data_IF_583053658740
#
_entry.id   IF_583053658740
#
_cell.length_a   1.000
_cell.length_b   1.000
_cell.length_c   1.000
_cell.angle_alpha   90.00
_cell.angle_beta   90.00
_cell.angle_gamma   90.00
#
_symmetry.space_group_name_H-M   'P 1'
#
loop_
_entity.id
_entity.type
_entity.pdbx_description
1 polymer ?
#
# COMPACT_ATOMS: atom_id res chain seq x y z
N UNK A 1 39.21 -81.13 0.56
CA UNK A 1 37.78 -81.06 -0.41
C UNK A 1 37.18 -79.78 -0.38
N UNK A 2 37.30 -78.68 -1.18
CA UNK A 2 37.36 -78.92 -2.58
C UNK A 2 36.63 -77.48 -3.68
N UNK A 3 36.96 -76.86 -4.28
CA UNK A 3 36.12 -76.52 -5.45
C UNK A 3 35.33 -74.72 -4.69
N UNK A 4 36.27 -73.80 -5.01
CA UNK A 4 35.97 -72.73 -6.49
C UNK A 4 34.21 -72.22 -6.58
N UNK A 5 34.51 -71.29 -7.10
CA UNK A 5 35.02 -69.78 -7.19
C UNK A 5 34.36 -68.55 -7.51
N UNK A 6 34.39 -67.32 -7.20
CA UNK A 6 34.31 -66.09 -7.99
C UNK A 6 33.04 -65.62 -8.31
N UNK A 7 32.86 -64.48 -8.34
CA UNK A 7 32.55 -62.97 -8.76
C UNK A 7 31.06 -62.70 -8.91
N UNK A 8 30.88 -61.41 -8.83
CA UNK A 8 29.77 -60.40 -9.28
C UNK A 8 29.60 -59.23 -8.21
N UNK A 9 30.39 -57.97 -8.61
CA UNK A 9 30.75 -57.11 -8.47
C UNK A 9 29.25 -55.95 -8.81
N UNK A 10 28.57 -55.49 -7.85
CA UNK A 10 27.47 -54.48 -7.23
C UNK A 10 27.52 -53.48 -6.94
N UNK A 11 27.62 -52.11 -7.58
CA UNK A 11 27.71 -50.97 -6.89
C UNK A 11 26.09 -50.92 -6.02
N UNK A 12 26.25 -50.52 -5.10
CA UNK A 12 24.80 -50.75 -4.30
C UNK A 12 24.62 -48.99 -4.41
N UNK A 13 23.65 -48.68 -4.64
CA UNK A 13 22.87 -47.76 -5.43
C UNK A 13 22.20 -46.69 -3.77
N UNK A 14 22.95 -46.21 -3.53
CA UNK A 14 22.71 -45.15 -2.47
C UNK A 14 21.54 -44.53 -2.86
N UNK A 15 20.34 -45.17 -2.01
CA UNK A 15 19.04 -44.80 -1.87
C UNK A 15 18.79 -43.32 -2.05
N UNK A 16 18.24 -42.61 -3.57
CA UNK A 16 17.81 -41.78 -3.62
C UNK A 16 16.55 -41.38 -3.14
N UNK A 17 15.91 -41.83 -2.01
CA UNK A 17 14.93 -41.24 -2.03
C UNK A 17 14.91 -40.08 -0.65
N UNK A 18 16.16 -40.05 0.37
CA UNK A 18 16.11 -39.26 1.44
C UNK A 18 16.59 -37.79 0.89
N UNK A 19 16.49 -37.65 -0.68
CA UNK A 19 16.88 -36.23 -1.20
C UNK A 19 15.18 -35.99 -1.81
N UNK A 20 14.31 -36.72 -2.43
CA UNK A 20 12.95 -36.75 -2.68
C UNK A 20 11.88 -35.34 -2.37
N UNK A 21 12.98 -35.66 -0.66
CA UNK A 21 11.33 -34.98 0.31
C UNK A 21 12.13 -33.76 1.06
N UNK A 22 13.46 -33.18 0.65
CA UNK A 22 13.77 -32.43 0.89
C UNK A 22 13.51 -30.89 0.11
N UNK A 23 12.53 -30.39 0.35
CA UNK A 23 12.14 -28.83 -0.28
C UNK A 23 11.21 -29.29 -1.50
N UNK A 24 9.90 -29.51 -1.80
CA UNK A 24 9.15 -28.86 -1.97
C UNK A 24 9.06 -27.88 -1.21
N UNK A 25 9.80 -26.46 -2.41
CA UNK A 25 10.23 -25.10 -1.74
C UNK A 25 8.69 -24.88 -0.93
N UNK A 26 8.61 -24.55 0.09
CA UNK A 26 7.18 -23.81 0.42
C UNK A 26 7.27 -22.69 0.37
N UNK A 27 6.00 -22.49 -1.25
CA UNK A 27 6.28 -20.95 -2.05
C UNK A 27 6.01 -19.96 -0.86
N UNK A 28 6.66 -19.51 -0.42
CA UNK A 28 6.66 -18.06 0.77
C UNK A 28 5.44 -17.60 -0.23
N UNK A 29 3.94 -17.01 1.03
CA UNK A 29 2.83 -16.71 0.75
C UNK A 29 3.32 -14.84 -0.05
N UNK A 30 2.84 -14.53 -0.77
CA UNK A 30 2.57 -13.49 -1.47
C UNK A 30 2.78 -12.35 0.00
N UNK A 31 1.60 -12.38 0.88
CA UNK A 31 1.55 -11.67 2.23
C UNK A 31 2.73 -12.01 2.63
N UNK A 32 3.69 -13.06 3.25
CA UNK A 32 5.21 -12.91 3.48
C UNK A 32 5.72 -12.53 2.99
N UNK A 33 6.25 -12.51 1.91
CA UNK A 33 7.02 -11.96 0.79
C UNK A 33 7.18 -10.51 1.04
N UNK A 34 5.51 -9.41 1.11
CA UNK A 34 5.06 -8.36 1.25
C UNK A 34 5.95 -7.51 3.04
N UNK A 35 6.16 -8.79 3.91
CA UNK A 35 6.10 -8.79 5.38
C UNK A 35 7.96 -8.43 5.25
N UNK A 36 8.46 -9.23 4.79
CA UNK A 36 10.03 -8.92 4.53
C UNK A 36 10.36 -8.11 3.51
N UNK A 37 9.82 -7.94 2.69
CA UNK A 37 10.26 -6.66 1.72
C UNK A 37 10.09 -5.17 3.06
N UNK A 38 8.96 -5.46 4.05
CA UNK A 38 8.65 -4.34 4.55
C UNK A 38 9.87 -4.13 5.61
N UNK A 39 10.25 -5.21 6.21
CA UNK A 39 10.67 -5.55 6.95
C UNK A 39 12.41 -4.31 6.38
N UNK A 40 12.74 -5.08 5.24
CA UNK A 40 13.88 -4.38 4.71
C UNK A 40 13.61 -3.02 4.02
N UNK A 41 12.88 -2.27 3.72
CA UNK A 41 12.87 -1.61 3.44
C UNK A 41 12.65 -0.22 3.83
N UNK A 42 11.99 -0.49 5.37
CA UNK A 42 11.47 -0.06 6.32
C UNK A 42 12.20 -0.29 7.89
N UNK A 43 13.93 -1.00 7.59
CA UNK A 43 14.28 -1.25 8.64
C UNK A 43 15.14 -0.18 8.90
N UNK A 44 15.18 0.86 8.67
CA UNK A 44 16.01 2.02 8.88
C UNK A 44 15.58 3.60 8.36
N UNK A 45 14.22 3.07 8.93
CA UNK A 45 12.88 3.98 8.55
C UNK A 45 12.95 4.88 9.65
N UNK A 46 13.01 6.25 10.23
CA UNK A 46 12.28 6.98 11.01
C UNK A 46 11.42 8.62 10.35
N UNK A 47 10.94 8.91 10.90
CA UNK A 47 10.73 10.51 11.13
C UNK A 47 11.36 11.16 10.06
N UNK A 48 10.63 11.36 9.12
CA UNK A 48 11.02 11.77 8.27
C UNK A 48 11.92 11.58 7.30
N UNK A 49 12.56 10.13 7.25
CA UNK A 49 13.51 9.75 6.76
C UNK A 49 12.75 8.60 5.35
N UNK A 50 12.88 8.64 4.14
CA UNK A 50 12.26 8.43 2.98
C UNK A 50 13.25 7.03 2.66
N UNK A 51 12.56 5.48 2.33
CA UNK A 51 13.23 4.21 2.07
C UNK A 51 14.06 4.96 0.76
N UNK A 52 15.34 4.29 0.47
CA UNK A 52 15.91 5.02 -1.33
C UNK A 52 14.85 4.18 -2.04
N UNK A 53 14.75 5.03 -3.39
CA UNK A 53 13.86 4.63 -4.62
C UNK A 53 14.17 3.23 -5.01
N UNK A 54 15.13 3.01 -5.08
CA UNK A 54 15.35 1.03 -5.33
C UNK A 54 14.36 0.57 -4.46
N UNK A 55 14.43 1.16 -3.05
CA UNK A 55 13.96 0.03 -2.19
C UNK A 55 11.78 0.07 -2.15
N UNK A 56 12.05 1.21 -2.55
CA UNK A 56 10.90 1.21 -3.14
C UNK A 56 10.05 0.84 -4.10
N UNK A 57 10.35 0.48 -5.27
CA UNK A 57 10.39 0.16 -6.61
C UNK A 57 10.04 -1.22 -6.08
N UNK A 58 10.65 -1.91 -5.04
CA UNK A 58 10.94 -3.13 -4.74
C UNK A 58 9.51 -3.92 -4.40
N UNK A 59 9.55 -2.94 -3.19
CA UNK A 59 8.34 -3.02 -2.88
C UNK A 59 6.91 -2.73 -3.36
N UNK A 60 7.02 -1.82 -4.10
CA UNK A 60 6.09 -1.35 -5.31
C UNK A 60 5.59 -2.83 -6.23
N UNK A 61 6.51 -3.36 -6.68
CA UNK A 61 6.91 -4.66 -7.53
C UNK A 61 6.38 -6.09 -6.42
N UNK A 62 6.34 -6.21 -5.01
CA UNK A 62 5.65 -7.24 -4.76
C UNK A 62 4.00 -7.06 -4.60
N UNK A 63 3.68 -5.37 -4.03
CA UNK A 63 2.41 -5.07 -4.11
C UNK A 63 1.77 -4.96 -5.41
N UNK A 64 2.16 -5.20 -6.62
CA UNK A 64 1.93 -5.24 -7.82
C UNK A 64 1.32 -6.74 -8.08
N UNK A 65 2.17 -7.48 -7.66
CA UNK A 65 1.61 -8.57 -7.87
C UNK A 65 0.85 -9.25 -6.66
N UNK A 66 0.17 -8.63 -6.19
CA UNK A 66 -0.35 -9.18 -5.05
C UNK A 66 -2.21 -9.04 -5.66
N UNK A 67 -2.96 -10.36 -5.03
CA UNK A 67 -4.50 -10.47 -5.37
C UNK A 67 -4.83 -10.61 -3.66
N UNK A 68 -6.55 -10.12 -4.01
CA UNK A 68 -7.11 -10.27 -2.90
C UNK A 68 -6.73 -11.51 -2.02
N UNK A 69 -7.22 -12.54 -2.93
CA UNK A 69 -6.65 -13.92 -2.03
C UNK A 69 -5.65 -14.32 -1.66
N UNK A 70 -4.41 -13.46 -1.68
CA UNK A 70 -3.35 -13.53 -1.13
C UNK A 70 -3.39 -12.87 0.41
N UNK A 71 -4.28 -11.63 0.41
CA UNK A 71 -4.74 -11.14 2.04
C UNK A 71 -6.18 -11.96 2.34
N UNK A 72 -6.69 -13.08 1.53
CA UNK A 72 -7.66 -13.98 2.64
C UNK A 72 -8.70 -12.64 1.79
N UNK A 73 -9.13 -11.89 1.50
CA UNK A 73 -10.30 -11.51 0.81
C UNK A 73 -11.34 -11.89 -0.30
N UNK A 74 -12.36 -12.55 -0.12
CA UNK A 74 -13.44 -12.77 -1.40
C UNK A 74 -14.57 -12.30 -1.42
N UNK A 75 -14.97 -12.35 -2.77
CA UNK A 75 -16.21 -11.14 -3.24
C UNK A 75 -17.57 -11.20 -2.41
N UNK A 76 -17.44 -12.32 -1.57
CA UNK A 76 -18.84 -12.99 -0.97
C UNK A 76 -18.37 -12.64 0.55
N UNK A 77 -17.52 -11.40 0.97
CA UNK A 77 -17.60 -10.93 2.06
C UNK A 77 -18.59 -10.17 2.71
N UNK A 78 -19.44 -9.64 3.99
CA UNK A 78 -20.21 -9.18 4.28
C UNK A 78 -19.76 -7.68 3.98
N UNK A 79 -18.35 -7.57 4.22
CA UNK A 79 -18.11 -6.08 4.35
C UNK A 79 -18.17 -5.49 2.70
N UNK A 80 -18.39 -6.54 1.38
CA UNK A 80 -18.14 -6.32 -0.20
C UNK A 80 -19.55 -5.73 -0.15
N UNK A 81 -21.25 -6.40 0.60
CA UNK A 81 -22.40 -5.62 0.25
C UNK A 81 -22.63 -4.30 0.36
N UNK A 82 -21.74 -3.74 0.51
CA UNK A 82 -21.91 -1.82 0.37
C UNK A 82 -22.28 -1.16 -0.85
N UNK A 83 -22.99 -0.53 -1.66
CA UNK A 83 -23.41 0.20 -2.60
C UNK A 83 -22.95 0.98 -2.80
N UNK A 84 -22.05 2.02 -1.51
CA UNK A 84 -21.18 3.40 -1.91
C UNK A 84 -19.73 2.73 -1.16
N UNK A 85 -18.94 3.28 -2.17
CA UNK A 85 -17.61 2.87 -2.45
C UNK A 85 -16.32 3.92 -1.97
N UNK A 86 -14.94 4.18 -2.65
CA UNK A 86 -13.83 5.30 -2.53
C UNK A 86 -13.11 5.58 -3.75
N UNK A 87 -13.34 6.29 -4.48
CA UNK A 87 -12.60 7.36 -5.77
C UNK A 87 -11.36 8.14 -4.96
N UNK A 88 -10.80 8.13 -6.38
CA UNK A 88 -9.60 8.35 -5.53
C UNK A 88 -8.55 9.73 -6.28
N UNK A 89 -9.13 10.78 -5.25
CA UNK A 89 -8.48 12.03 -5.96
C UNK A 89 -7.06 12.42 -4.88
N UNK A 90 -5.80 12.86 -5.33
CA UNK A 90 -5.08 12.87 -5.03
C UNK A 90 -4.26 14.41 -4.94
N UNK A 91 -4.34 15.22 -3.79
CA UNK A 91 -3.64 16.27 -4.14
C UNK A 91 -2.21 16.93 -2.70
N UNK A 92 -1.24 17.61 -3.56
CA UNK A 92 -0.80 18.39 -2.99
C UNK A 92 -0.44 19.49 -2.28
N UNK A 93 -0.03 19.97 -0.91
CA UNK A 93 -0.45 21.49 -0.82
C UNK A 93 0.61 22.29 -0.84
N UNK A 94 0.28 23.54 -1.22
CA UNK A 94 0.99 24.94 -1.35
C UNK A 94 0.57 25.94 -0.65
N UNK A 95 1.36 26.33 -0.32
CA UNK A 95 1.05 27.97 0.50
C UNK A 95 -0.02 27.84 1.49
N UNK A 96 0.35 28.58 2.77
CA UNK A 96 -0.30 28.85 4.09
C UNK A 96 -0.56 30.19 4.42
N UNK A 97 -2.42 30.21 4.43
CA UNK A 97 -2.65 31.94 4.43
C UNK A 97 -3.03 31.83 6.18
N UNK A 98 -3.18 33.09 7.01
CA UNK A 98 -2.88 33.46 8.36
C UNK A 98 -4.44 32.67 8.95
N UNK A 99 -5.41 32.63 7.86
CA UNK A 99 -6.63 31.71 7.83
C UNK A 99 -6.96 30.78 8.23
N UNK A 100 -5.72 29.58 7.96
CA UNK A 100 -5.65 28.69 8.20
C UNK A 100 -6.45 27.11 6.72
N UNK A 101 -6.26 28.23 5.77
CA UNK A 101 -6.54 27.82 4.21
C UNK A 101 -5.36 27.73 3.85
N UNK A 102 -5.21 26.28 2.83
CA UNK A 102 -4.29 26.46 1.39
C UNK A 102 -4.38 26.07 0.23
N UNK A 103 -3.79 26.74 -0.34
CA UNK A 103 -3.91 26.01 -1.75
C UNK A 103 -3.33 24.77 -1.72
N UNK A 104 -3.77 23.93 -2.84
CA UNK A 104 -3.30 22.77 -2.66
C UNK A 104 -3.71 22.34 -4.51
N UNK A 105 -2.51 21.74 -5.12
CA UNK A 105 -2.76 21.12 -6.31
C UNK A 105 -3.16 19.89 -6.47
N UNK A 106 -4.00 19.45 -7.46
CA UNK A 106 -4.57 18.49 -7.72
C UNK A 106 -3.30 17.80 -8.65
N UNK A 107 -3.07 16.37 -7.90
CA UNK A 107 -1.89 15.69 -8.62
C UNK A 107 -2.62 14.74 -9.63
N UNK A 108 -4.10 14.02 -9.20
CA UNK A 108 -4.43 13.00 -9.50
C UNK A 108 -6.07 13.16 -9.53
N UNK A 109 -6.92 13.50 -10.06
CA UNK A 109 -8.31 13.31 -10.08
C UNK A 109 -9.00 11.67 -11.36
N UNK A 110 -8.82 10.40 -10.59
CA UNK A 110 -8.90 9.40 -11.16
C UNK A 110 -9.88 8.14 -10.82
N UNK A 111 -10.16 8.00 -11.83
CA UNK A 111 -10.48 5.92 -11.40
C UNK A 111 -9.36 4.80 -11.36
N UNK A 112 -9.71 4.38 -10.86
CA UNK A 112 -8.83 3.36 -10.19
C UNK A 112 -10.13 1.79 -10.10
N UNK A 113 -9.15 0.66 -10.72
CA UNK A 113 -9.76 -0.22 -11.01
C UNK A 113 -8.47 -1.24 -10.42
N UNK A 114 -8.87 -2.70 -9.70
CA UNK A 114 -8.07 -3.70 -9.63
C UNK A 114 -6.56 -3.89 -10.34
N UNK A 115 -6.69 -3.98 -11.67
CA UNK A 115 -5.63 -3.84 -12.12
C UNK A 115 -4.38 -2.46 -12.00
N UNK A 116 -4.87 -1.24 -11.22
CA UNK A 116 -3.76 -0.57 -11.08
C UNK A 116 -3.27 -1.16 -10.47
N UNK A 117 -1.67 -0.25 -10.91
CA UNK A 117 -0.41 -0.09 -10.60
C UNK A 117 -0.37 0.41 -8.98
N UNK A 118 0.89 0.24 -7.95
CA UNK A 118 0.77 0.63 -6.45
C UNK A 118 1.17 2.16 -6.67
N UNK A 119 0.40 2.71 -5.88
CA UNK A 119 0.61 4.70 -6.31
C UNK A 119 1.58 4.97 -4.61
N UNK A 120 2.45 5.17 -5.08
CA UNK A 120 3.49 5.82 -4.42
C UNK A 120 3.75 7.73 -3.66
N UNK A 121 3.24 7.75 -2.37
CA UNK A 121 3.02 8.87 -1.68
C UNK A 121 4.22 9.15 -0.84
N UNK A 122 4.60 10.21 -1.08
CA UNK A 122 5.93 10.90 -0.29
C UNK A 122 5.73 12.12 0.68
N UNK A 123 6.29 12.26 2.07
CA UNK A 123 5.49 13.51 2.80
C UNK A 123 5.30 14.85 2.40
N UNK A 124 5.93 15.09 1.08
CA UNK A 124 5.50 16.66 0.74
C UNK A 124 5.48 16.23 -1.10
N UNK A 125 5.38 14.99 -1.54
CA UNK A 125 5.12 14.83 -3.00
C UNK A 125 4.24 13.59 -3.66
N UNK A 126 3.73 13.11 -4.88
CA UNK A 126 2.93 12.13 -5.16
C UNK A 126 1.31 12.31 -4.29
N UNK A 127 1.26 13.31 -4.23
CA UNK A 127 -0.38 13.91 -3.39
C UNK A 127 -0.36 13.32 -2.28
N UNK A 128 0.25 13.15 -1.19
CA UNK A 128 0.34 12.98 0.20
C UNK A 128 -0.93 13.51 1.09
N UNK A 129 -1.82 14.42 0.51
CA UNK A 129 -2.89 14.24 0.85
C UNK A 129 -4.59 14.03 -0.03
N UNK A 130 -5.12 12.98 0.15
CA UNK A 130 -6.22 12.22 -0.43
C UNK A 130 -7.51 11.99 -0.32
N UNK A 131 -8.70 12.27 -1.02
CA UNK A 131 -9.68 11.60 -0.72
C UNK A 131 -9.78 10.32 -1.42
N UNK A 132 -10.59 9.29 -0.85
CA UNK A 132 -11.04 8.17 -1.37
C UNK A 132 -12.72 8.38 -1.49
N UNK A 133 -13.43 8.07 -2.96
CA UNK A 133 -15.18 8.50 -2.78
C UNK A 133 -15.79 7.37 -4.07
N UNK A 134 -15.37 5.67 -4.00
CA UNK A 134 -16.04 4.71 -5.38
C UNK A 134 -17.03 4.11 -5.34
N UNK A 135 -17.16 3.73 -6.59
CA UNK A 135 -18.54 3.28 -6.74
C UNK A 135 -18.80 1.98 -7.17
N UNK A 136 -18.10 0.86 -6.57
CA UNK A 136 -18.30 -0.21 -5.89
C UNK A 136 -17.71 -0.87 -5.22
N UNK A 137 -17.68 -1.56 -4.18
CA UNK A 137 -17.13 -2.26 -3.27
C UNK A 137 -15.88 -2.85 -3.59
N UNK A 138 -14.95 -2.19 -2.84
CA UNK A 138 -13.52 -2.35 -3.49
C UNK A 138 -12.74 -2.54 -2.02
N UNK A 139 -11.51 -3.04 -2.16
CA UNK A 139 -10.15 -3.00 -1.30
C UNK A 139 -9.28 -2.43 -1.51
N UNK A 140 -8.62 -1.89 -0.30
CA UNK A 140 -7.38 -0.99 -0.79
C UNK A 140 -6.41 -1.27 0.49
N UNK A 141 -5.08 -1.80 -0.52
CA UNK A 141 -3.92 -2.74 0.63
C UNK A 141 -3.14 -1.23 0.47
N UNK A 142 -2.65 -0.69 2.11
CA UNK A 142 -2.20 0.28 2.06
C UNK A 142 -0.77 0.01 3.28
N UNK A 143 0.13 0.39 2.56
CA UNK A 143 1.90 0.50 3.61
C UNK A 143 1.88 1.43 3.72
N UNK A 144 2.30 1.84 5.00
CA UNK A 144 2.12 3.11 5.76
C UNK A 144 4.03 2.69 6.88
N UNK A 145 4.70 3.49 6.03
CA UNK A 145 6.34 3.75 6.77
C UNK A 145 6.65 5.45 7.06
N UNK A 146 6.76 5.93 8.56
CA UNK A 146 5.92 5.09 9.45
C UNK A 146 4.65 5.19 9.70
N UNK A 147 3.86 4.45 10.33
CA UNK A 147 2.05 4.32 10.95
C UNK A 147 2.06 5.88 11.45
N UNK A 148 0.75 5.88 11.52
CA UNK A 148 0.19 7.01 12.18
C UNK A 148 0.90 6.73 13.75
N UNK A 149 1.23 7.72 14.33
CA UNK A 149 1.15 7.63 15.83
C UNK A 149 0.91 9.52 16.93
N UNK A 150 -0.79 9.39 17.29
CA UNK A 150 -0.43 10.68 17.67
C UNK A 150 0.06 11.58 18.78
N UNK A 151 1.04 10.21 19.88
CA UNK A 151 1.90 11.06 20.64
C UNK A 151 3.09 11.77 20.07
N UNK A 152 3.47 10.97 18.98
CA UNK A 152 4.90 11.71 17.95
C UNK A 152 4.22 13.00 16.54
N UNK A 153 2.98 12.99 17.07
CA UNK A 153 2.26 14.62 16.52
C UNK A 153 2.29 13.92 15.02
N UNK A 154 2.10 12.81 14.19
CA UNK A 154 1.97 12.06 13.02
C UNK A 154 0.35 11.39 13.10
N UNK A 155 -0.70 12.52 13.73
CA UNK A 155 -2.26 12.29 13.58
C UNK A 155 -2.71 12.38 12.53
N UNK A 156 -3.73 11.65 11.72
CA UNK A 156 -4.43 11.63 10.58
C UNK A 156 -4.97 13.05 10.84
N UNK A 157 -4.80 13.92 9.86
CA UNK A 157 -5.25 15.02 9.47
C UNK A 157 -6.67 15.55 8.78
N UNK A 158 -7.86 15.55 8.61
CA UNK A 158 -8.35 15.92 7.89
C UNK A 158 -8.82 17.37 7.45
N UNK A 159 -9.08 17.59 5.91
CA UNK A 159 -9.54 18.65 5.41
C UNK A 159 -10.80 19.08 4.87
N UNK A 160 -11.55 20.05 4.83
CA UNK A 160 -12.70 20.05 3.84
C UNK A 160 -11.89 20.81 2.72
N UNK A 161 -12.41 20.45 1.35
CA UNK A 161 -12.24 21.03 -0.11
C UNK A 161 -13.09 22.10 -0.30
N UNK A 162 -12.27 23.07 -1.10
CA UNK A 162 -13.43 24.19 -1.94
C UNK A 162 -12.50 24.44 -3.38
N UNK A 163 -13.51 24.58 -4.24
CA UNK A 163 -13.07 24.98 -5.51
C UNK A 163 -12.03 26.06 -5.72
N UNK A 164 -11.25 26.31 -6.47
CA UNK A 164 -10.55 27.45 -6.49
C UNK A 164 -10.96 28.88 -6.41
N UNK A 165 -11.59 29.20 -6.79
CA UNK A 165 -13.14 30.31 -6.97
C UNK A 165 -13.16 31.30 -5.82
N UNK A 166 -13.10 29.71 -4.45
CA UNK A 166 -13.80 30.27 -3.07
C UNK A 166 -13.55 31.24 -2.40
N UNK A 167 -11.79 31.49 -2.79
CA UNK A 167 -10.85 32.48 -2.04
C UNK A 167 -10.45 33.48 -2.78
N UNK A 168 -10.51 34.89 -2.43
CA UNK A 168 -9.24 35.36 -3.55
C UNK A 168 -7.68 34.73 -3.41
N UNK A 169 -7.46 34.62 -4.53
CA UNK A 169 -5.93 34.58 -4.38
C UNK A 169 -5.41 35.97 -4.76
N UNK A 170 -3.85 36.52 -4.52
CA UNK A 170 -3.21 37.75 -4.86
C UNK A 170 -3.74 38.18 -6.30
N UNK A 171 -2.63 38.98 -6.90
CA UNK A 171 -2.90 39.53 -7.91
C UNK A 171 -1.96 39.05 -9.09
N UNK A 172 -1.93 37.45 -8.62
CA UNK A 172 -1.03 36.39 -9.82
C UNK A 172 -2.01 36.25 -10.57
N UNK A 173 -1.55 36.61 -11.69
CA UNK A 173 -2.36 36.57 -13.27
C UNK A 173 -2.02 34.48 -13.09
N UNK A 174 -3.18 33.92 -12.61
CA UNK A 174 -2.80 32.52 -13.19
C UNK A 174 -4.07 31.91 -14.43
N UNK A 175 -3.88 31.23 -15.36
CA UNK A 175 -5.15 30.53 -16.22
C UNK A 175 -5.84 30.11 -16.25
N UNK A 176 -6.70 30.11 -17.09
CA UNK A 176 -8.36 29.38 -16.54
C UNK A 176 -8.08 27.80 -16.32
N UNK A 177 -7.00 27.13 -17.22
CA UNK A 177 -6.43 25.91 -17.12
C UNK A 177 -6.04 25.84 -16.12
N UNK A 178 -4.84 26.67 -15.62
CA UNK A 178 -4.29 26.42 -14.56
C UNK A 178 -5.30 26.21 -12.98
N UNK A 179 -5.95 27.09 -12.83
CA UNK A 179 -7.20 27.57 -12.00
C UNK A 179 -8.26 25.73 -11.60
N UNK A 180 -8.02 25.41 -13.05
CA UNK A 180 -8.69 23.50 -12.48
C UNK A 180 -7.94 22.61 -11.81
N UNK A 181 -6.75 23.03 -12.04
CA UNK A 181 -5.66 22.47 -11.15
C UNK A 181 -5.62 22.41 -10.12
N UNK A 182 -6.32 23.56 -9.09
CA UNK A 182 -5.91 23.81 -7.84
C UNK A 182 -7.33 23.50 -7.33
N UNK A 183 -7.26 23.41 -5.70
CA UNK A 183 -8.39 23.85 -4.50
C UNK A 183 -7.84 24.15 -3.33
N UNK A 184 -9.03 24.76 -2.60
CA UNK A 184 -8.46 25.04 -0.97
C UNK A 184 -8.66 23.89 -0.05
N UNK A 185 -7.95 23.72 0.61
CA UNK A 185 -7.64 22.81 1.78
C UNK A 185 -8.09 23.87 3.22
N UNK A 186 -9.04 23.44 4.21
CA UNK A 186 -9.00 23.33 5.25
C UNK A 186 -9.06 22.56 6.41
N UNK A 187 -7.95 23.04 7.54
CA UNK A 187 -8.25 21.73 8.71
C UNK A 187 -9.25 21.15 9.29
N UNK A 188 -10.38 19.88 9.77
CA UNK A 188 -11.99 20.08 10.11
C UNK A 188 -10.90 18.87 10.93
N UNK A 189 -12.18 19.17 12.29
CA UNK A 189 -12.16 17.38 12.62
C UNK A 189 -12.60 16.15 12.11
N UNK A 190 -12.29 15.48 12.32
CA UNK A 190 -13.17 13.97 12.14
C UNK A 190 -14.27 13.55 11.79
N UNK A 191 -14.89 13.69 10.36
CA UNK A 191 -15.79 13.73 10.00
C UNK A 191 -16.83 12.36 10.66
N UNK A 192 -18.23 12.86 11.41
CA UNK A 192 -18.54 12.09 12.23
C UNK A 192 -19.20 10.82 11.33
N UNK A 193 -19.76 11.06 10.12
CA UNK A 193 -20.23 9.93 9.55
C UNK A 193 -19.01 8.99 9.20
N UNK A 194 -17.95 9.05 9.07
CA UNK A 194 -16.23 8.10 9.07
C UNK A 194 -16.16 7.48 10.32
N UNK A 195 -17.01 6.20 10.09
CA UNK A 195 -16.76 4.98 10.91
C UNK A 195 -15.36 4.20 10.22
N UNK A 196 -14.39 3.31 11.21
CA UNK A 196 -13.24 2.85 10.81
C UNK A 196 -13.51 1.20 11.94
N UNK A 197 -13.62 -0.05 11.33
CA UNK A 197 -13.81 -1.17 12.41
C UNK A 197 -13.23 -1.99 12.03
N UNK A 198 -11.73 -2.42 12.93
CA UNK A 198 -10.82 -3.37 12.99
C UNK A 198 -11.72 -4.41 13.09
N UNK A 199 -11.01 -5.65 11.82
CA UNK A 199 -11.36 -6.99 11.71
C UNK A 199 -10.37 -7.84 11.94
N UNK A 200 -10.56 -9.34 12.77
CA UNK A 200 -8.95 -9.87 12.49
C UNK A 200 -8.96 -10.18 11.28
N UNK A 201 -7.19 -10.76 10.93
CA UNK A 201 -7.14 -11.15 9.46
C UNK A 201 -7.06 -12.62 9.57
N UNK A 202 -7.92 -13.18 8.75
CA UNK A 202 -7.87 -14.51 8.47
C UNK A 202 -7.66 -15.12 7.23
N UNK A 203 -6.37 -14.20 6.42
CA UNK A 203 -5.61 -14.87 5.35
C UNK A 203 -4.57 -15.60 5.83
N UNK A 204 -3.87 -16.15 5.02
CA UNK A 204 -2.63 -16.65 5.18
C UNK A 204 -1.45 -16.30 6.08
N UNK A 205 -0.83 -17.55 7.21
CA UNK A 205 0.07 -16.38 8.36
C UNK A 205 1.25 -16.18 7.96
N UNK A 206 1.49 -14.56 8.80
CA UNK A 206 2.50 -14.18 8.57
C UNK A 206 3.53 -14.82 9.50
N UNK A 207 5.01 -15.27 9.63
CA UNK A 207 5.61 -15.92 10.15
C UNK A 207 6.89 -14.51 10.97
N UNK A 208 6.81 -13.92 11.74
CA UNK A 208 7.65 -12.93 12.31
C UNK A 208 8.92 -13.59 13.01
N UNK A 209 10.03 -13.95 11.89
CA UNK A 209 11.16 -14.28 12.37
C UNK A 209 12.09 -13.21 12.50
#
# INVERSE_FOLDING_TARGET
MGIEQNRGGGKHKVSNESKKNKRRQRKTSQVQRLYEACKEVFADCGPGIVPSPEKVEKLAAVLDGMTQADVGLRPDMPFFESERAPVITYLQLHECRPDGVRLAKIKVDSEFTSDCKTSILYPTDGGNMHRFTAKTACAVLDVLGPPYCDPEGRHCQYYYEFPYASFPVGNASVSEEEREGYVWLKKREKPKDLSVVGVPYNGPKIAKK
#
